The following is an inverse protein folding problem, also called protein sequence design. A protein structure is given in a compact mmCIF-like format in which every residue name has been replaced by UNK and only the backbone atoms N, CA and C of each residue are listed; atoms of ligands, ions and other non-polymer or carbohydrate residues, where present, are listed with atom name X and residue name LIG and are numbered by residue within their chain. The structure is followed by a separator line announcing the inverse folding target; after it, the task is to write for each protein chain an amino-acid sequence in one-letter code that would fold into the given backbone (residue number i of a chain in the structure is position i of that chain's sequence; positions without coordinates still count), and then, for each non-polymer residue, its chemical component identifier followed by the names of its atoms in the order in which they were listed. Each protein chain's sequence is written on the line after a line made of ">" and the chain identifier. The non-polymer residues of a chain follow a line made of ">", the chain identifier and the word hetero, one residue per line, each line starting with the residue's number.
data_IF_940696452413
#
_entry.id   IF_940696452413
#
_cell.length_a   1.000
_cell.length_b   1.000
_cell.length_c   1.000
_cell.angle_alpha   90.00
_cell.angle_beta   90.00
_cell.angle_gamma   90.00
#
_symmetry.space_group_name_H-M   'P 1'
#
loop_
_entity.id
_entity.type
_entity.pdbx_description
1 polymer ?
#
# COMPACT_ATOMS: atom_id res chain seq x y z
N UNK A 1 15.29 -4.97 -0.32
CA UNK A 1 15.13 -3.83 -1.68
C UNK A 1 13.84 -4.46 -2.62
N UNK A 2 13.91 -5.77 -2.86
CA UNK A 2 12.11 -5.68 -3.85
C UNK A 2 11.36 -5.54 -3.19
N UNK A 3 10.73 -6.22 -2.02
CA UNK A 3 9.34 -5.92 -1.23
C UNK A 3 9.19 -4.35 -1.29
N UNK A 4 9.65 -3.38 -0.95
CA UNK A 4 9.22 -1.95 -0.68
C UNK A 4 9.07 -1.93 -2.62
N UNK A 5 9.96 -2.00 -2.88
CA UNK A 5 9.29 -1.52 -4.94
C UNK A 5 8.42 -2.47 -5.42
N UNK A 6 7.97 -3.82 -4.88
CA UNK A 6 6.60 -4.06 -5.11
C UNK A 6 5.52 -3.81 -4.32
N UNK A 7 5.44 -3.18 -3.30
CA UNK A 7 4.55 -2.71 -2.65
C UNK A 7 4.48 -1.12 -3.52
N UNK A 8 5.23 -0.60 -3.93
CA UNK A 8 5.45 0.80 -4.43
C UNK A 8 4.53 0.43 -5.88
N UNK A 9 5.10 0.06 -6.81
CA UNK A 9 4.30 -0.40 -8.09
C UNK A 9 2.85 -0.96 -7.74
N UNK A 10 2.07 -1.84 -6.36
CA UNK A 10 1.49 -1.96 -6.07
C UNK A 10 0.23 -0.57 -5.92
N UNK A 11 1.04 0.14 -4.98
CA UNK A 11 0.54 1.76 -4.82
C UNK A 11 0.40 2.29 -6.49
N UNK A 12 0.99 2.18 -7.05
CA UNK A 12 1.12 3.07 -8.09
C UNK A 12 -0.06 2.25 -9.74
N UNK A 13 -0.26 1.25 -9.01
CA UNK A 13 -1.29 0.74 -9.68
C UNK A 13 -3.10 0.53 -9.36
N UNK A 14 -3.21 1.21 -7.62
CA UNK A 14 -3.89 1.40 -7.45
C UNK A 14 -4.51 3.39 -7.16
N UNK A 15 -3.56 3.67 -7.60
CA UNK A 15 -3.41 5.28 -7.71
C UNK A 15 -4.01 5.56 -9.39
N UNK A 16 -3.68 4.76 -9.92
CA UNK A 16 -3.81 4.75 -11.68
C UNK A 16 -5.12 4.24 -11.70
N UNK A 17 -5.64 2.88 -10.98
CA UNK A 17 -6.54 2.57 -11.38
C UNK A 17 -7.87 3.46 -10.47
N UNK A 18 -7.98 4.19 -9.33
CA UNK A 18 -8.55 4.97 -8.76
C UNK A 18 -9.17 6.34 -9.62
N UNK A 19 -7.83 7.01 -10.60
CA UNK A 19 -8.06 7.89 -11.79
C UNK A 19 -8.85 7.48 -12.86
N UNK A 20 -8.80 6.14 -13.05
CA UNK A 20 -9.48 5.29 -14.41
C UNK A 20 -10.62 5.50 -14.09
N UNK A 21 -11.07 4.90 -12.89
CA UNK A 21 -12.72 4.66 -12.23
C UNK A 21 -12.91 6.01 -12.06
N UNK A 22 -12.34 7.39 -11.93
CA UNK A 22 -13.19 8.49 -12.30
C UNK A 22 -13.41 9.15 -13.60
N UNK A 23 -12.71 8.48 -14.43
CA UNK A 23 -12.99 9.19 -15.72
C UNK A 23 -14.19 7.71 -16.59
N UNK A 24 -13.92 6.64 -16.30
CA UNK A 24 -14.95 5.81 -16.36
C UNK A 24 -16.63 6.16 -16.24
N UNK A 25 -16.53 6.65 -14.48
CA UNK A 25 -17.85 6.62 -14.52
C UNK A 25 -18.08 8.21 -14.86
N UNK A 26 -16.92 9.27 -15.39
CA UNK A 26 -17.77 10.50 -15.49
C UNK A 26 -18.39 10.99 -14.73
N UNK A 27 -17.46 10.90 -12.83
CA UNK A 27 -17.71 11.48 -11.51
C UNK A 27 -16.52 11.32 -10.72
N UNK A 28 -16.21 12.80 -10.23
CA UNK A 28 -15.03 11.86 -9.15
C UNK A 28 -15.60 11.24 -8.13
N UNK A 29 -15.58 9.61 -7.83
CA UNK A 29 -15.94 8.70 -7.46
C UNK A 29 -15.13 8.91 -6.30
N UNK A 30 -13.38 8.65 -6.35
CA UNK A 30 -12.47 8.69 -5.65
C UNK A 30 -11.65 9.96 -5.54
N UNK A 31 -12.41 11.08 -4.75
CA UNK A 31 -11.55 12.00 -4.57
C UNK A 31 -9.96 12.32 -4.04
N UNK A 32 -9.27 11.33 -3.29
CA UNK A 32 -7.91 11.29 -3.20
C UNK A 32 -7.23 9.90 -3.62
N UNK A 33 -6.87 10.24 -4.86
CA UNK A 33 -6.22 9.25 -5.81
C UNK A 33 -5.16 8.63 -5.14
N UNK A 34 -4.27 9.24 -4.26
CA UNK A 34 -3.19 8.86 -3.08
C UNK A 34 -3.96 7.67 -2.07
N UNK A 35 -4.68 8.33 -1.78
CA UNK A 35 -5.91 7.00 -0.87
C UNK A 35 -5.86 5.91 -1.49
N UNK A 36 -6.50 5.93 -2.49
CA UNK A 36 -6.58 5.25 -3.36
C UNK A 36 -5.75 3.42 -3.72
N UNK A 37 -4.53 4.36 -3.92
CA UNK A 37 -3.55 3.61 -4.52
C UNK A 37 -2.67 3.07 -3.11
N UNK A 38 -3.25 3.61 -1.36
CA UNK A 38 -2.60 3.32 -0.70
C UNK A 38 -3.54 2.02 0.16
N UNK A 39 -5.35 2.53 0.02
CA UNK A 39 -6.14 1.25 0.08
C UNK A 39 -5.52 -0.28 -0.67
N UNK A 40 -4.93 -0.37 -2.36
CA UNK A 40 -4.68 -0.90 -2.81
C UNK A 40 -3.64 -2.21 -2.19
N UNK A 41 -2.23 -1.14 -1.76
CA UNK A 41 -0.95 -1.20 -1.29
C UNK A 41 -1.48 -2.79 0.23
N UNK A 42 -2.14 -1.64 0.88
CA UNK A 42 -2.90 -2.23 2.42
C UNK A 42 -3.59 -3.74 1.96
N UNK A 43 -4.53 -3.80 0.95
CA UNK A 43 -5.35 -4.85 0.50
C UNK A 43 -4.08 -6.13 0.26
N UNK A 44 -3.13 -5.69 -0.75
CA UNK A 44 -2.37 -7.04 -1.12
C UNK A 44 -1.00 -7.20 0.32
N UNK A 45 -1.39 -6.28 1.17
CA UNK A 45 -0.29 -6.61 2.22
C UNK A 45 -0.94 -7.39 2.81
N UNK A 46 -2.21 -7.07 3.10
CA UNK A 46 -2.82 -7.81 4.22
C UNK A 46 -3.45 -9.46 3.74
N UNK A 47 -3.14 -9.72 2.40
CA UNK A 47 -3.44 -11.15 1.32
C UNK A 47 -1.22 -11.95 1.72
N UNK A 48 -0.69 -10.80 1.79
CA UNK A 48 0.35 -11.46 1.75
C UNK A 48 0.90 -11.74 2.61
N UNK A 49 0.50 -10.73 3.89
CA UNK A 49 0.80 -11.01 5.29
C UNK A 49 -0.30 -12.55 5.74
N UNK A 50 -0.76 -12.40 5.19
CA UNK A 50 -2.17 -13.82 5.74
C UNK A 50 -1.84 -15.07 5.03
N UNK A 51 -1.18 -14.80 4.01
CA UNK A 51 0.06 -15.85 3.21
C UNK A 51 0.71 -16.59 4.16
N UNK A 52 1.75 -15.55 4.45
CA UNK A 52 2.69 -16.11 5.19
C UNK A 52 2.61 -16.62 7.39
N UNK A 53 1.35 -16.02 7.26
CA UNK A 53 1.24 -16.82 8.83
C UNK A 53 0.58 -18.20 8.94
N UNK A 54 -0.46 -18.37 7.43
CA UNK A 54 -1.00 -19.35 6.90
C UNK A 54 -0.28 -20.36 6.63
N UNK A 55 0.36 -20.34 5.76
CA UNK A 55 1.71 -21.52 5.34
C UNK A 55 2.59 -22.32 6.37
N UNK A 56 2.49 -24.20 5.55
CA UNK A 56 3.33 -24.89 7.12
C UNK A 56 4.81 -23.96 6.79
N UNK A 57 5.36 -23.68 7.98
CA UNK A 57 6.60 -23.36 7.80
C UNK A 57 7.61 -24.18 7.06
N UNK A 58 8.64 -24.03 6.47
CA UNK A 58 9.56 -25.19 5.18
C UNK A 58 9.98 -25.43 6.56
N UNK A 59 10.64 -24.57 7.49
CA UNK A 59 11.55 -24.81 8.31
C UNK A 59 11.28 -24.86 9.57
N UNK A 60 11.20 -25.75 10.99
CA UNK A 60 11.29 -25.04 12.21
C UNK A 60 11.68 -23.91 12.91
N UNK A 61 11.18 -22.56 12.95
CA UNK A 61 11.74 -21.85 13.47
C UNK A 61 10.88 -20.52 13.32
N UNK A 62 10.99 -19.27 14.07
CA UNK A 62 10.84 -17.88 13.64
C UNK A 62 10.35 -17.27 12.24
N UNK A 63 10.90 -17.26 11.58
CA UNK A 63 10.91 -17.22 9.98
C UNK A 63 9.66 -16.92 9.58
N UNK A 64 8.80 -16.94 10.34
CA UNK A 64 7.32 -16.29 9.88
C UNK A 64 7.38 -14.96 9.86
N UNK A 65 7.22 -14.68 11.94
CA UNK A 65 7.24 -13.34 11.75
C UNK A 65 8.56 -12.66 11.43
N UNK A 66 9.56 -12.90 11.23
CA UNK A 66 10.93 -12.04 10.05
C UNK A 66 10.54 -11.61 9.13
N UNK A 67 9.99 -12.47 8.23
CA UNK A 67 9.57 -12.38 6.94
C UNK A 67 8.42 -11.43 6.87
N UNK A 68 7.30 -12.02 7.84
CA UNK A 68 5.95 -10.48 8.10
C UNK A 68 6.40 -9.33 8.14
N UNK A 69 7.30 -8.96 9.51
CA UNK A 69 7.93 -7.83 9.55
C UNK A 69 8.48 -7.09 8.59
N UNK A 70 9.69 -7.48 8.01
CA UNK A 70 10.71 -6.88 6.84
C UNK A 70 10.09 -6.68 5.40
N UNK A 71 9.34 -7.54 5.11
CA UNK A 71 8.71 -8.00 3.67
C UNK A 71 7.53 -7.40 3.77
N UNK A 72 6.72 -6.95 4.64
CA UNK A 72 5.54 -6.60 4.48
C UNK A 72 5.45 -5.35 5.54
N UNK A 73 5.50 -5.75 6.82
CA UNK A 73 5.01 -4.39 7.27
C UNK A 73 5.85 -3.03 7.26
N UNK A 74 7.38 -3.31 7.66
CA UNK A 74 8.15 -2.48 6.72
C UNK A 74 7.40 -1.22 5.62
N UNK A 75 8.07 -2.09 4.31
CA UNK A 75 7.60 -1.31 3.23
C UNK A 75 6.49 -0.57 3.31
N UNK A 76 4.98 -1.63 3.83
CA UNK A 76 4.03 -0.96 3.73
C UNK A 76 3.89 0.32 4.59
N UNK A 77 4.47 0.35 6.17
CA UNK A 77 4.49 1.43 7.05
C UNK A 77 5.29 2.95 6.01
N UNK A 78 6.58 2.59 5.66
CA UNK A 78 7.56 3.56 5.16
C UNK A 78 6.52 3.98 3.79
N UNK A 79 5.34 3.06 3.48
CA UNK A 79 4.82 3.56 1.94
C UNK A 79 3.52 4.92 2.65
N UNK A 80 2.73 4.12 3.88
CA UNK A 80 2.04 4.72 4.13
C UNK A 80 2.33 6.10 5.18
N UNK A 81 3.28 6.61 5.76
CA UNK A 81 3.96 7.56 6.63
C UNK A 81 4.19 8.15 5.55
N UNK A 82 4.57 7.95 3.87
CA UNK A 82 5.51 8.86 3.07
C UNK A 82 3.85 9.92 1.85
N UNK A 83 2.91 8.46 1.99
CA UNK A 83 0.95 8.89 1.65
C UNK A 83 0.85 10.00 2.47
N UNK A 84 0.73 9.69 3.90
CA UNK A 84 0.40 10.38 4.86
C UNK A 84 0.83 11.77 4.85
N UNK A 85 2.06 11.97 4.72
CA UNK A 85 2.93 13.00 4.80
C UNK A 85 2.84 14.25 3.66
N UNK A 86 2.19 13.61 2.16
CA UNK A 86 2.29 14.20 0.83
C UNK A 86 0.86 14.94 1.13
N UNK A 87 -0.35 14.03 1.67
CA UNK A 87 -1.14 14.80 1.88
C UNK A 87 -1.44 15.51 2.83
N UNK A 88 -0.95 15.31 4.09
CA UNK A 88 -0.97 16.42 4.25
C UNK A 88 -0.40 17.63 4.04
N UNK A 89 0.85 17.80 3.49
CA UNK A 89 1.70 18.80 3.02
C UNK A 89 0.49 19.49 1.68
N UNK A 90 -0.09 18.60 0.84
CA UNK A 90 -0.80 19.12 -0.17
C UNK A 90 -2.39 20.14 0.49
N UNK A 91 -2.62 19.62 1.63
CA UNK A 91 -3.91 20.41 2.19
C UNK A 91 -3.53 21.78 3.06
N UNK A 92 -1.94 21.84 3.38
CA UNK A 92 -1.42 23.17 4.11
C UNK A 92 -1.03 24.05 2.64
N UNK A 93 -0.78 23.67 1.33
CA UNK A 93 -0.11 24.05 0.71
C UNK A 93 -1.69 24.99 -0.12
N UNK A 94 -2.94 24.42 -0.03
CA UNK A 94 -4.22 25.15 -0.37
C UNK A 94 -4.85 25.29 0.60
N UNK A 95 -4.49 25.89 1.99
CA UNK A 95 -5.13 26.20 3.08
C UNK A 95 -4.06 27.64 3.07
N UNK A 96 -3.31 27.96 2.37
CA UNK A 96 -2.00 29.46 1.97
C UNK A 96 -3.00 30.16 0.85
#
# INVERSE_FOLDING_TARGET
>A
MGALIFYTVIYFLGYYAAHMLNELSGRKLIANRRMGGLVLALLVGTAHGYKIISSPPPHHGDGAGFALGLYVLLPLAIITIAVLYFNWQDRQDNER
#
